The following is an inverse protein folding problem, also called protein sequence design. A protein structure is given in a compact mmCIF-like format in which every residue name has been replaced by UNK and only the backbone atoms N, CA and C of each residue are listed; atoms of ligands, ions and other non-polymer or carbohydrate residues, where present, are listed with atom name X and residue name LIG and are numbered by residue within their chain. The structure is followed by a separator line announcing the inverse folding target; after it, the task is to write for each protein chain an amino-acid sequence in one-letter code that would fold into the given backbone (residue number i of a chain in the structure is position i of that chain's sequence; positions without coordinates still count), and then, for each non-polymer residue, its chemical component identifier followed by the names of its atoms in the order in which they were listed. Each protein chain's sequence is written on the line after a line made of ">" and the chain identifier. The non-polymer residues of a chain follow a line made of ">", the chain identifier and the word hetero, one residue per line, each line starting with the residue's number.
data_IF_656566414223
#
_entry.id   IF_656566414223
#
_cell.length_a   1.000
_cell.length_b   1.000
_cell.length_c   1.000
_cell.angle_alpha   90.00
_cell.angle_beta   90.00
_cell.angle_gamma   90.00
#
_symmetry.space_group_name_H-M   'P 1'
#
loop_
_entity.id
_entity.type
_entity.pdbx_description
1 polymer ?
#
# COMPACT_ATOMS: atom_id res chain seq x y z
N UNK A 1 46.30 20.54 7.89
CA UNK A 1 45.18 19.87 9.08
C UNK A 1 44.06 20.13 9.33
N UNK A 2 43.24 19.57 8.61
CA UNK A 2 41.48 19.27 9.39
C UNK A 2 40.68 20.64 9.25
N UNK A 3 39.21 20.18 9.17
CA UNK A 3 38.60 19.27 8.50
C UNK A 3 37.53 20.27 8.89
N UNK A 4 36.33 20.08 7.64
CA UNK A 4 34.95 19.82 7.40
C UNK A 4 33.94 19.50 8.97
N UNK A 5 33.27 21.20 8.82
CA UNK A 5 32.35 21.02 10.09
C UNK A 5 31.02 22.09 9.52
N UNK A 6 30.98 22.44 8.17
CA UNK A 6 29.99 23.28 8.41
C UNK A 6 28.80 22.51 7.07
N UNK A 7 28.95 21.43 6.48
CA UNK A 7 28.31 20.90 5.35
C UNK A 7 26.78 20.09 5.36
N UNK A 8 26.92 19.81 6.68
CA UNK A 8 26.46 18.48 7.72
C UNK A 8 24.64 18.82 8.20
N UNK A 9 24.72 20.40 7.82
CA UNK A 9 23.16 21.23 8.47
C UNK A 9 21.69 21.47 7.46
N UNK A 10 22.34 21.52 6.01
CA UNK A 10 21.76 22.06 4.94
C UNK A 10 21.34 20.90 4.01
N UNK A 11 22.04 19.71 4.36
CA UNK A 11 21.41 18.45 3.78
C UNK A 11 19.68 17.68 4.39
N UNK A 12 19.75 17.85 5.56
CA UNK A 12 18.42 17.77 6.30
C UNK A 12 17.14 18.21 5.79
N UNK A 13 17.31 19.30 5.71
CA UNK A 13 16.07 20.26 5.26
C UNK A 13 15.57 20.17 4.01
N UNK A 14 16.35 19.32 3.26
CA UNK A 14 16.09 18.97 1.34
C UNK A 14 14.82 17.84 1.56
N UNK A 15 15.08 17.43 2.79
CA UNK A 15 13.72 16.53 2.87
C UNK A 15 12.65 16.07 3.40
N UNK A 16 12.50 17.85 3.54
CA UNK A 16 10.91 17.86 4.61
C UNK A 16 9.97 18.47 3.40
N UNK A 17 9.95 18.54 2.16
CA UNK A 17 8.90 18.76 1.54
C UNK A 17 8.79 17.87 0.15
N UNK A 18 8.84 16.82 0.34
CA UNK A 18 7.94 15.44 -0.52
C UNK A 18 6.94 15.42 0.58
N UNK A 19 5.94 16.25 0.76
CA UNK A 19 5.02 16.11 1.01
C UNK A 19 3.96 15.26 0.00
N UNK A 20 4.23 13.92 0.29
CA UNK A 20 2.92 13.52 -0.76
C UNK A 20 2.16 14.11 -1.07
N UNK A 21 1.79 14.87 -1.81
CA UNK A 21 0.43 15.41 -1.73
C UNK A 21 -0.74 14.42 -1.48
N UNK A 22 -1.70 14.79 -0.70
CA UNK A 22 -2.55 14.14 0.28
C UNK A 22 -2.43 13.52 1.30
N UNK A 23 -1.02 12.99 1.66
CA UNK A 23 -0.73 12.38 2.76
C UNK A 23 -0.71 13.17 4.16
N UNK A 24 -1.12 13.02 4.97
CA UNK A 24 -1.29 14.15 6.47
C UNK A 24 0.67 13.65 7.02
N UNK A 25 0.93 14.68 7.34
CA UNK A 25 2.62 14.30 8.64
C UNK A 25 1.59 12.87 9.75
N UNK A 26 1.12 12.97 10.03
CA UNK A 26 0.38 11.86 11.22
C UNK A 26 -0.04 10.35 10.30
N UNK A 27 -0.64 10.33 9.16
CA UNK A 27 -0.47 9.11 8.35
C UNK A 27 1.10 9.12 7.87
N UNK A 28 1.74 9.55 7.34
CA UNK A 28 3.35 9.14 7.06
C UNK A 28 4.17 8.67 8.01
N UNK A 29 3.78 9.58 9.54
CA UNK A 29 4.45 8.75 10.62
C UNK A 29 3.76 7.62 10.88
N UNK A 30 2.63 7.00 10.35
CA UNK A 30 2.20 5.58 10.76
C UNK A 30 2.77 4.58 9.93
N UNK A 31 2.44 5.30 8.69
CA UNK A 31 3.09 3.72 7.86
C UNK A 31 4.75 4.19 8.04
N UNK A 32 5.68 4.95 8.15
CA UNK A 32 7.01 4.20 8.58
C UNK A 32 7.26 4.14 10.06
N UNK A 33 6.01 4.24 10.65
CA UNK A 33 6.79 3.27 11.94
C UNK A 33 5.75 1.80 11.73
N UNK A 34 4.97 1.49 10.95
CA UNK A 34 4.82 0.05 10.58
C UNK A 34 5.05 -0.42 10.28
N UNK A 35 6.10 -0.04 9.14
CA UNK A 35 6.89 -0.48 7.80
C UNK A 35 8.16 -1.11 8.25
N UNK A 36 8.72 0.39 9.65
CA UNK A 36 10.32 0.00 10.50
C UNK A 36 9.93 -0.78 11.29
N UNK A 37 8.78 -1.34 11.76
CA UNK A 37 8.31 -1.81 13.24
C UNK A 37 8.93 -0.89 14.46
N UNK A 38 8.63 0.06 14.45
CA UNK A 38 9.08 1.20 15.36
C UNK A 38 8.13 0.78 16.01
N UNK A 39 8.04 1.26 17.99
CA UNK A 39 7.62 0.91 18.59
C UNK A 39 7.58 2.65 18.82
N UNK A 40 6.61 3.07 18.06
CA UNK A 40 5.59 4.91 18.33
C UNK A 40 5.47 4.90 20.47
N UNK A 41 6.48 6.18 20.77
CA UNK A 41 5.80 6.13 22.07
C UNK A 41 4.24 6.64 22.19
N UNK A 42 4.04 7.09 21.10
CA UNK A 42 2.08 7.11 21.36
C UNK A 42 1.08 5.86 21.70
N UNK A 43 1.76 4.44 20.89
CA UNK A 43 1.50 3.52 21.44
C UNK A 43 1.87 3.21 22.47
N UNK A 44 1.69 3.72 23.34
CA UNK A 44 2.56 3.06 24.86
C UNK A 44 1.32 4.14 25.85
N UNK A 45 0.88 2.55 26.40
CA UNK A 45 -0.11 2.72 27.65
C UNK A 45 0.66 2.33 29.17
N UNK A 46 -0.26 2.15 30.06
CA UNK A 46 0.60 2.31 31.38
C UNK A 46 -0.41 0.60 32.30
N UNK A 47 0.88 -0.13 32.85
CA UNK A 47 0.60 -1.63 32.60
C UNK A 47 -0.49 -1.14 34.52
N UNK A 48 -0.97 -2.52 34.96
CA UNK A 48 -1.32 -2.64 36.55
C UNK A 48 -0.01 -2.26 37.31
N UNK A 49 0.92 -1.97 37.25
CA UNK A 49 2.53 -1.78 38.34
C UNK A 49 2.94 0.52 37.63
N UNK A 50 1.82 0.63 36.59
CA UNK A 50 2.21 1.60 36.43
C UNK A 50 3.93 2.23 35.32
N UNK A 51 4.23 0.92 34.96
CA UNK A 51 5.13 0.92 33.58
C UNK A 51 4.52 1.31 32.51
N UNK A 52 5.45 1.82 31.59
CA UNK A 52 5.10 2.24 30.08
C UNK A 52 5.42 0.93 29.40
N UNK A 53 4.30 0.54 28.63
CA UNK A 53 4.42 -0.98 27.96
C UNK A 53 3.99 -0.93 26.57
N UNK A 54 3.86 -1.22 25.59
CA UNK A 54 3.95 -0.71 24.32
C UNK A 54 2.42 -1.74 24.29
N UNK A 55 1.45 -0.77 23.68
CA UNK A 55 0.17 -1.17 23.49
C UNK A 55 -0.26 -1.64 21.95
N UNK A 56 0.33 -3.10 21.77
CA UNK A 56 0.07 -3.61 20.18
C UNK A 56 -1.53 -3.66 20.17
N UNK A 57 -2.60 -3.74 20.62
CA UNK A 57 -3.73 -2.98 19.88
C UNK A 57 -4.11 -1.35 19.48
N UNK A 58 -3.50 -0.98 20.40
CA UNK A 58 -3.52 0.51 19.46
C UNK A 58 -3.19 0.56 18.73
N UNK A 59 -2.23 0.26 18.37
CA UNK A 59 -0.77 -0.08 17.37
C UNK A 59 -2.13 -0.34 15.99
N UNK A 60 -2.68 -1.84 16.32
CA UNK A 60 -3.33 -2.41 15.14
C UNK A 60 -4.66 -1.80 15.02
N UNK A 61 -5.38 -0.98 15.87
CA UNK A 61 -6.72 -0.20 15.68
C UNK A 61 -6.03 1.43 14.98
N UNK A 62 -4.67 2.06 15.12
CA UNK A 62 -4.65 3.02 14.98
C UNK A 62 -4.49 2.57 13.07
N UNK A 63 -3.76 1.23 12.85
CA UNK A 63 -3.00 0.93 10.94
C UNK A 63 -4.51 0.59 10.71
N UNK A 64 -5.53 -0.29 11.65
CA UNK A 64 -6.88 -0.45 10.55
C UNK A 64 -7.30 0.87 10.17
N UNK A 65 -7.62 2.06 11.06
CA UNK A 65 -8.04 3.04 10.98
C UNK A 65 -7.45 4.02 9.49
N UNK A 66 -6.01 4.06 9.52
CA UNK A 66 -5.32 4.43 8.55
C UNK A 66 -5.92 3.59 7.06
N UNK A 67 -5.82 2.72 6.91
CA UNK A 67 -6.34 1.26 5.65
C UNK A 67 -7.72 1.79 5.29
N UNK A 68 -8.97 2.35 6.71
CA UNK A 68 -10.14 2.48 6.03
C UNK A 68 -10.19 4.00 5.55
N UNK A 69 -9.59 4.58 6.06
CA UNK A 69 -9.51 5.80 5.53
C UNK A 69 -8.78 6.23 4.44
N UNK A 70 -8.17 5.43 2.98
CA UNK A 70 -7.12 5.18 2.49
C UNK A 70 -8.50 4.42 0.95
N UNK A 71 -9.09 3.31 1.73
CA UNK A 71 -9.36 2.56 1.28
C UNK A 71 -10.93 2.99 0.61
N UNK A 72 -11.69 3.68 1.74
CA UNK A 72 -13.21 4.81 1.43
C UNK A 72 -12.93 5.90 0.75
N UNK A 73 -11.83 6.38 1.00
CA UNK A 73 -11.48 7.53 -0.01
C UNK A 73 -11.72 7.74 -1.31
N UNK A 74 -12.62 8.49 -1.96
CA UNK A 74 -12.93 8.28 -3.10
C UNK A 74 -14.45 7.52 -3.70
N UNK A 75 -14.95 6.75 -2.42
CA UNK A 75 -15.54 5.63 -3.22
C UNK A 75 -16.20 6.04 -3.93
N UNK A 76 -17.11 7.26 -3.59
CA UNK A 76 -18.12 7.59 -4.22
C UNK A 76 -17.91 8.99 -5.47
N UNK A 77 -16.79 9.19 -5.72
CA UNK A 77 -16.34 10.52 -6.87
C UNK A 77 -15.71 9.78 -7.82
N UNK A 78 -15.65 8.27 -7.72
CA UNK A 78 -15.21 7.92 -9.15
C UNK A 78 -13.52 8.20 -8.98
N UNK A 79 -13.14 9.12 -9.18
CA UNK A 79 -11.63 9.12 -9.37
C UNK A 79 -10.92 9.27 -8.09
N UNK A 80 -10.03 8.16 -7.56
CA UNK A 80 -9.09 8.16 -6.43
C UNK A 80 -8.11 9.21 -7.45
N UNK A 81 -7.48 10.02 -6.29
CA UNK A 81 -6.17 10.91 -6.63
C UNK A 81 -4.91 9.85 -7.10
N UNK A 82 -4.36 10.34 -7.52
CA UNK A 82 -3.06 9.58 -8.03
C UNK A 82 -2.78 9.46 -6.94
N UNK A 83 -2.04 10.68 -5.67
CA UNK A 83 -1.19 10.05 -4.58
C UNK A 83 -2.26 9.14 -3.81
N UNK A 84 -3.46 9.40 -3.37
CA UNK A 84 -4.25 8.68 -2.26
C UNK A 84 -4.05 7.37 -3.22
N UNK A 85 -3.82 6.79 -4.41
CA UNK A 85 -3.59 5.70 -4.98
C UNK A 85 -2.34 5.32 -5.10
N UNK A 86 -1.71 5.69 -4.84
CA UNK A 86 0.08 5.34 -4.62
C UNK A 86 -0.53 4.76 -2.87
N UNK A 87 -0.55 6.03 -2.13
CA UNK A 87 -0.67 5.48 -0.37
C UNK A 87 -1.42 4.13 -0.45
N UNK A 88 -2.81 4.58 -1.06
CA UNK A 88 -3.54 2.74 -1.21
C UNK A 88 -2.49 1.47 -1.66
N UNK A 89 -2.33 1.36 -2.86
CA UNK A 89 -1.32 0.83 -3.11
C UNK A 89 0.10 0.00 -2.20
N UNK A 90 0.60 0.93 -1.42
CA UNK A 90 1.60 0.99 -0.79
C UNK A 90 1.22 0.72 0.61
N UNK A 91 -0.02 0.73 1.02
CA UNK A 91 -0.71 0.01 2.04
C UNK A 91 -0.89 -1.24 2.07
N UNK A 92 -1.40 -1.92 0.77
CA UNK A 92 -1.05 -3.25 0.43
C UNK A 92 0.14 -4.36 0.35
N UNK A 93 0.73 -3.05 -0.10
CA UNK A 93 2.31 -3.87 -0.28
C UNK A 93 3.10 -3.76 1.38
N UNK A 94 2.83 -3.18 2.33
CA UNK A 94 2.99 -3.41 3.75
C UNK A 94 2.47 -4.50 4.06
N UNK A 95 1.05 -4.69 4.14
CA UNK A 95 0.01 -5.32 4.80
C UNK A 95 1.00 -6.80 4.17
N UNK A 96 1.79 -7.04 3.15
CA UNK A 96 2.20 -8.06 2.41
C UNK A 96 3.44 -8.15 3.55
N UNK A 97 4.29 -7.26 3.22
CA UNK A 97 5.52 -7.20 3.86
C UNK A 97 5.58 -7.54 5.53
N UNK A 98 4.24 -7.35 5.88
CA UNK A 98 4.14 -7.48 7.57
C UNK A 98 3.53 -8.55 7.85
N UNK A 99 2.90 -9.09 6.76
CA UNK A 99 1.63 -10.64 7.01
C UNK A 99 0.82 -10.49 7.65
N UNK A 100 0.28 -8.92 7.71
CA UNK A 100 -0.86 -8.49 8.16
C UNK A 100 -2.07 -9.38 7.46
N UNK A 101 -2.55 -10.38 7.75
CA UNK A 101 -3.79 -11.28 7.31
C UNK A 101 -4.77 -10.42 7.15
N UNK A 102 -5.19 -9.51 8.22
CA UNK A 102 -6.21 -8.72 8.65
C UNK A 102 -6.43 -7.67 7.01
N UNK A 103 -5.50 -6.92 7.24
CA UNK A 103 -5.51 -5.77 6.06
C UNK A 103 -5.33 -6.72 4.38
N UNK A 104 -4.64 -7.60 4.61
CA UNK A 104 -4.54 -8.37 3.29
C UNK A 104 -5.80 -9.13 2.50
N UNK A 105 -6.47 -9.54 3.37
CA UNK A 105 -8.15 -9.87 2.98
C UNK A 105 -8.75 -8.35 2.16
N UNK A 106 -8.98 -7.78 3.09
CA UNK A 106 -9.38 -6.31 2.91
C UNK A 106 -9.29 -6.20 1.77
N UNK A 107 -8.43 -5.73 1.35
CA UNK A 107 -7.34 -5.30 0.72
C UNK A 107 -7.46 -5.58 -1.10
N UNK A 108 -7.44 -7.41 -0.91
CA UNK A 108 -7.98 -8.30 -2.11
C UNK A 108 -9.53 -8.05 -2.13
N UNK A 109 -10.28 -7.61 -1.22
CA UNK A 109 -11.15 -7.97 -1.87
C UNK A 109 -11.59 -6.09 -2.66
N UNK A 110 -10.86 -5.30 -1.77
CA UNK A 110 -11.62 -4.15 -2.50
C UNK A 110 -10.62 -3.41 -3.40
N UNK A 111 -9.86 -3.98 -3.85
CA UNK A 111 -9.05 -3.80 -5.08
C UNK A 111 -9.23 -4.44 -6.33
N UNK A 112 -10.31 -5.21 -6.82
CA UNK A 112 -10.51 -5.67 -8.00
C UNK A 112 -12.03 -4.38 -8.50
N UNK A 113 -12.87 -4.11 -7.70
CA UNK A 113 -13.55 -3.16 -7.98
C UNK A 113 -13.11 -1.57 -8.44
N UNK A 114 -11.91 -1.51 -7.29
CA UNK A 114 -11.11 0.17 -7.66
C UNK A 114 -10.15 -0.15 -9.19
N UNK A 115 -9.46 -1.49 -9.24
CA UNK A 115 -8.90 -1.88 -10.55
C UNK A 115 -9.79 -1.31 -11.50
N UNK A 116 -10.79 -1.76 -11.45
CA UNK A 116 -11.99 -2.26 -13.17
C UNK A 116 -12.51 -0.52 -12.86
N UNK A 117 -12.55 0.04 -12.28
CA UNK A 117 -13.15 1.23 -12.06
C UNK A 117 -11.68 2.67 -12.34
N UNK A 118 -10.38 1.55 -12.19
CA UNK A 118 -9.16 3.05 -12.49
C UNK A 118 -8.29 2.46 -13.11
N UNK A 119 -8.42 1.50 -13.64
CA UNK A 119 -7.50 0.87 -14.61
C UNK A 119 -6.07 1.53 -15.07
N UNK A 120 -6.26 2.37 -15.49
CA UNK A 120 -5.29 3.03 -16.70
C UNK A 120 -4.41 4.06 -14.94
N UNK A 121 -5.31 4.44 -13.85
CA UNK A 121 -4.44 5.42 -13.11
C UNK A 121 -3.51 4.15 -12.29
N UNK A 122 -4.05 2.48 -12.04
CA UNK A 122 -3.81 1.82 -10.99
C UNK A 122 -2.57 1.51 -12.01
N UNK A 123 -2.55 1.24 -12.91
CA UNK A 123 -1.24 1.25 -14.22
C UNK A 123 -0.36 1.93 -14.43
N UNK A 124 -0.70 3.13 -14.38
CA UNK A 124 0.09 4.50 -13.88
C UNK A 124 1.20 4.72 -12.93
N UNK A 125 0.22 4.36 -11.90
CA UNK A 125 0.96 4.40 -10.63
C UNK A 125 2.40 2.65 -10.42
N UNK A 126 1.67 1.77 -10.76
CA UNK A 126 2.70 0.58 -11.07
C UNK A 126 3.60 0.40 -11.80
N UNK A 127 3.59 1.57 -13.00
CA UNK A 127 4.58 2.10 -13.84
C UNK A 127 5.14 2.74 -13.28
N UNK A 128 5.06 3.80 -12.69
CA UNK A 128 5.97 4.93 -11.78
C UNK A 128 6.75 4.62 -10.25
N UNK A 129 6.26 2.81 -10.20
CA UNK A 129 6.57 2.47 -8.95
C UNK A 129 6.54 0.88 -8.82
N UNK A 130 7.84 0.17 -9.95
CA UNK A 130 7.79 -0.69 -10.06
C UNK A 130 7.64 -2.11 -8.91
N UNK A 131 8.25 -1.69 -7.52
CA UNK A 131 8.30 -2.30 -6.23
C UNK A 131 6.80 -2.87 -6.09
N UNK A 132 5.55 -2.03 -6.21
CA UNK A 132 4.10 -2.74 -6.44
C UNK A 132 3.95 -3.72 -7.10
N UNK A 133 4.09 -3.78 -8.21
CA UNK A 133 3.62 -4.49 -8.79
C UNK A 133 3.56 -6.14 -8.39
N UNK A 134 4.31 -6.62 -7.78
CA UNK A 134 4.26 -7.97 -7.35
C UNK A 134 3.27 -8.47 -6.13
N UNK A 135 3.37 -7.10 -5.69
CA UNK A 135 1.84 -7.04 -4.63
C UNK A 135 0.61 -7.11 -4.71
N UNK A 136 0.59 -5.92 -5.76
CA UNK A 136 -0.33 -5.62 -6.26
C UNK A 136 -1.15 -6.57 -7.22
N UNK A 137 -0.90 -7.13 -7.98
CA UNK A 137 -0.74 -8.67 -9.04
C UNK A 137 -1.14 -9.54 -8.25
N UNK A 138 -0.37 -9.78 -7.12
CA UNK A 138 -1.23 -11.05 -6.38
C UNK A 138 -2.41 -10.84 -5.69
N UNK A 139 -2.52 -9.67 -5.24
CA UNK A 139 -3.72 -9.14 -4.49
C UNK A 139 -5.28 -9.05 -4.85
N UNK A 140 -4.93 -8.75 -6.86
CA UNK A 140 -6.06 -9.00 -8.04
C UNK A 140 -6.22 -10.51 -8.05
N UNK A 141 -4.69 -11.27 -7.91
CA UNK A 141 -5.28 -12.42 -8.10
C UNK A 141 -5.91 -13.54 -7.28
N UNK A 142 -5.51 -12.98 -6.43
CA UNK A 142 -6.02 -13.52 -4.78
C UNK A 142 -7.45 -13.14 -4.18
N UNK A 143 -8.06 -12.05 -5.03
CA UNK A 143 -9.60 -12.40 -4.99
C UNK A 143 -10.37 -12.95 -5.43
N UNK A 144 -9.57 -13.71 -6.73
CA UNK A 144 -10.13 -15.22 -7.02
C UNK A 144 -10.22 -16.37 -6.46
N UNK A 145 -9.29 -16.53 -5.56
CA UNK A 145 -8.79 -17.40 -4.52
C UNK A 145 -9.43 -17.88 -3.25
N UNK A 146 -10.02 -16.75 -2.97
CA UNK A 146 -10.84 -16.06 -1.77
C UNK A 146 -11.80 -17.13 -0.94
N UNK A 147 -12.12 -18.18 -0.66
CA UNK A 147 -13.15 -19.30 -0.44
C UNK A 147 -13.98 -19.71 -1.14
N UNK A 148 -12.93 -19.86 -2.57
CA UNK A 148 -13.31 -20.02 -3.72
C UNK A 148 -14.82 -19.20 -4.53
N UNK A 149 -14.96 -18.65 -4.24
CA UNK A 149 -15.80 -17.38 -4.64
C UNK A 149 -15.32 -16.60 -5.61
N UNK A 150 -15.10 -16.67 -6.85
CA UNK A 150 -15.38 -15.91 -8.11
C UNK A 150 -14.15 -16.37 -8.82
N UNK A 151 -13.93 -17.64 -8.33
CA UNK A 151 -12.94 -18.31 -9.04
C UNK A 151 -13.22 -18.92 -10.54
N UNK A 152 -14.34 -18.87 -10.81
CA UNK A 152 -14.87 -18.61 -12.29
C UNK A 152 -14.47 -17.36 -13.10
N UNK A 153 -14.78 -16.33 -12.56
CA UNK A 153 -14.48 -14.94 -13.05
C UNK A 153 -13.07 -14.78 -13.69
N UNK A 154 -12.36 -15.35 -12.61
CA UNK A 154 -10.68 -15.30 -12.96
C UNK A 154 -10.22 -15.10 -14.54
N UNK A 155 -10.33 -16.36 -14.98
CA UNK A 155 -10.32 -16.17 -16.58
C UNK A 155 -11.17 -15.03 -16.86
N UNK A 156 -12.11 -14.36 -17.48
CA UNK A 156 -12.84 -13.32 -17.87
C UNK A 156 -12.09 -12.19 -17.37
N UNK A 157 -11.45 -12.51 -16.20
CA UNK A 157 -10.89 -10.57 -15.79
C UNK A 157 -9.68 -10.79 -16.57
N UNK A 158 -9.10 -11.74 -16.19
CA UNK A 158 -7.03 -11.60 -17.59
C UNK A 158 -7.67 -11.87 -18.94
N UNK A 159 -8.76 -12.13 -19.61
CA UNK A 159 -8.79 -11.36 -20.70
C UNK A 159 -9.02 -10.20 -21.03
N UNK A 160 -10.05 -9.37 -20.50
CA UNK A 160 -10.67 -8.31 -19.91
C UNK A 160 -8.89 -7.20 -20.18
N UNK A 161 -8.19 -7.50 -19.20
CA UNK A 161 -7.41 -6.65 -19.00
C UNK A 161 -5.77 -6.92 -19.11
N UNK A 162 -5.25 -8.58 -19.28
CA UNK A 162 -4.46 -8.76 -19.58
C UNK A 162 -3.05 -7.59 -20.73
N UNK A 163 -4.01 -7.48 -22.29
CA UNK A 163 -3.47 -6.21 -22.73
C UNK A 163 -3.15 -5.25 -22.88
N UNK A 164 -3.82 -4.79 -21.60
CA UNK A 164 -3.63 -3.31 -20.74
C UNK A 164 -2.78 -3.48 -20.24
N UNK A 165 -2.67 -4.49 -19.23
CA UNK A 165 -1.05 -4.24 -18.76
C UNK A 165 -0.24 -4.82 -18.82
N UNK A 166 0.19 -5.88 -20.49
CA UNK A 166 1.29 -5.39 -21.15
C UNK A 166 1.38 -3.93 -22.58
N UNK A 167 0.75 -3.04 -22.20
CA UNK A 167 0.98 -1.70 -22.98
C UNK A 167 1.69 -1.28 -22.44
N UNK A 168 1.18 -1.20 -20.94
CA UNK A 168 1.48 -0.03 -20.24
C UNK A 168 2.76 -0.06 -19.26
N UNK A 169 3.00 -1.35 -18.59
CA UNK A 169 3.96 -2.39 -17.79
C UNK A 169 5.28 -2.28 -19.10
N UNK A 170 6.24 -2.83 -18.20
CA UNK A 170 7.31 -2.97 -19.42
C UNK A 170 7.19 -4.60 -19.93
N UNK A 171 7.57 -5.16 -20.63
CA UNK A 171 7.83 -6.72 -20.68
C UNK A 171 7.64 -7.58 -19.83
N UNK A 172 8.86 -7.37 -19.01
CA UNK A 172 9.20 -8.15 -17.47
C UNK A 172 8.80 -7.81 -16.90
N UNK A 173 7.73 -6.78 -16.36
CA UNK A 173 6.70 -6.69 -15.19
C UNK A 173 5.40 -6.77 -15.40
N UNK A 174 4.83 -6.61 -16.93
CA UNK A 174 4.06 -7.26 -17.54
C UNK A 174 3.65 -8.85 -17.36
N UNK A 175 5.29 -9.39 -17.56
CA UNK A 175 5.40 -11.43 -17.08
C UNK A 175 4.89 -11.24 -16.00
N UNK A 176 5.52 -10.82 -14.93
CA UNK A 176 5.68 -11.27 -13.65
C UNK A 176 4.12 -10.53 -13.02
N UNK A 177 3.59 -9.80 -13.81
CA UNK A 177 1.86 -9.26 -13.24
C UNK A 177 0.75 -10.77 -13.82
N UNK A 178 1.10 -11.07 -14.71
CA UNK A 178 0.35 -11.81 -15.30
C UNK A 178 0.68 -13.67 -15.35
N UNK A 179 2.08 -13.89 -14.88
CA UNK A 179 2.32 -15.03 -13.99
C UNK A 179 1.60 -15.51 -12.68
N UNK A 180 0.72 -14.45 -11.59
CA UNK A 180 0.09 -14.78 -10.54
C UNK A 180 -1.40 -15.27 -11.30
N UNK A 181 -1.88 -15.00 -12.40
CA UNK A 181 -3.32 -15.54 -12.59
C UNK A 181 -2.96 -16.84 -13.34
N UNK A 182 -1.91 -17.22 -13.57
CA UNK A 182 -1.54 -18.71 -14.13
C UNK A 182 -1.61 -19.76 -13.25
N UNK A 183 -1.23 -19.65 -11.83
CA UNK A 183 -1.46 -20.69 -10.77
C UNK A 183 -2.85 -20.87 -10.33
#
# INVERSE_FOLDING_TARGET
>A
MRRYCIISFLCLSLLSSVALAGVTQNDAALILDTLLDLENPAHRSTNEQGKPVYDALRAYQDWAALYQKYAQRDRDSAQFSQDSLRVYLLLGWIAQAKLDAATMEAFAGDLVPLYERNEESVLGVLKDLPFLISSTCRYLDRHFGFEDKNRDKKPVFLAAHADRIKQVLTPKDAESCIRYFED
#
